data_IF_881120330422
#
_entry.id   IF_881120330422
#
_cell.length_a   1.000
_cell.length_b   1.000
_cell.length_c   1.000
_cell.angle_alpha   90.00
_cell.angle_beta   90.00
_cell.angle_gamma   90.00
#
_symmetry.space_group_name_H-M   'P 1'
#
loop_
_entity.id
_entity.type
_entity.pdbx_description
1 polymer ?
#
# COMPACT_ATOMS: atom_id res chain seq x y z
N UNK A 1 15.25 12.16 -18.83
CA UNK A 1 16.77 11.28 -18.46
C UNK A 1 17.52 11.56 -17.27
N UNK A 2 17.94 11.15 -16.43
CA UNK A 2 18.76 11.60 -15.24
C UNK A 2 20.20 12.13 -15.59
N UNK A 3 20.62 13.21 -15.05
CA UNK A 3 21.90 13.51 -14.98
C UNK A 3 22.87 12.32 -15.02
N UNK A 4 24.26 12.57 -15.90
CA UNK A 4 25.01 11.36 -16.08
C UNK A 4 25.78 10.82 -14.93
N UNK A 5 26.26 11.87 -14.24
CA UNK A 5 26.81 11.86 -12.64
C UNK A 5 25.53 11.29 -11.44
N UNK A 6 24.50 11.37 -11.87
CA UNK A 6 23.16 11.31 -10.62
C UNK A 6 23.79 9.69 -9.97
N UNK A 7 23.95 8.54 -11.03
CA UNK A 7 24.34 7.12 -10.68
C UNK A 7 25.66 7.36 -9.58
N UNK A 8 26.93 7.89 -9.61
CA UNK A 8 28.06 8.24 -8.82
C UNK A 8 27.36 8.47 -7.57
N UNK A 9 26.72 9.72 -7.29
CA UNK A 9 26.10 10.21 -6.42
C UNK A 9 25.46 9.40 -5.35
N UNK A 10 24.83 8.28 -5.55
CA UNK A 10 23.83 7.80 -4.85
C UNK A 10 24.17 6.22 -4.58
N UNK A 11 25.69 5.47 -5.68
CA UNK A 11 26.70 4.46 -5.46
C UNK A 11 26.38 3.67 -4.40
N UNK A 12 26.76 4.35 -3.16
CA UNK A 12 26.73 3.64 -1.62
C UNK A 12 25.34 4.15 -0.57
N UNK A 13 24.11 4.50 -1.37
CA UNK A 13 23.33 4.92 -0.51
C UNK A 13 21.74 4.92 -1.15
N UNK A 14 22.00 4.43 -2.19
CA UNK A 14 20.45 4.43 -3.28
C UNK A 14 20.91 3.30 -4.61
N UNK A 15 20.11 2.86 -5.03
CA UNK A 15 19.38 1.80 -5.85
C UNK A 15 18.45 2.44 -6.98
N UNK A 16 19.14 2.10 -7.99
CA UNK A 16 18.01 2.46 -9.39
C UNK A 16 18.02 0.88 -10.10
N UNK A 17 16.36 0.68 -10.25
CA UNK A 17 15.76 -0.28 -10.91
C UNK A 17 14.77 0.14 -11.59
N UNK A 18 14.77 -0.72 -13.23
CA UNK A 18 13.13 -0.50 -13.39
C UNK A 18 12.48 -1.06 -13.36
N UNK A 19 12.36 -1.98 -11.85
CA UNK A 19 11.25 -2.90 -11.15
C UNK A 19 12.25 -3.20 -9.73
N UNK A 20 11.09 -3.55 -9.30
CA UNK A 20 11.62 -4.05 -8.02
C UNK A 20 10.42 -5.29 -7.19
N UNK A 21 10.45 -6.15 -6.44
CA UNK A 21 9.52 -6.84 -5.77
C UNK A 21 9.02 -5.41 -4.44
N UNK A 22 8.18 -4.87 -5.30
CA UNK A 22 7.34 -3.77 -3.92
C UNK A 22 7.19 -4.55 -3.02
N UNK A 23 6.41 -5.54 -2.90
CA UNK A 23 5.77 -5.62 -1.46
C UNK A 23 6.85 -6.51 -0.81
N UNK A 24 7.86 -7.10 -1.61
CA UNK A 24 8.67 -7.09 -0.87
C UNK A 24 9.73 -6.47 -0.01
N UNK A 25 9.83 -5.61 -0.91
CA UNK A 25 10.56 -4.38 -0.37
C UNK A 25 9.44 -3.84 0.71
N UNK A 26 8.61 -3.15 0.24
CA UNK A 26 7.85 -2.80 1.31
C UNK A 26 7.81 -3.59 3.03
N UNK A 27 7.85 -5.01 2.78
CA UNK A 27 7.40 -5.98 4.01
C UNK A 27 9.19 -5.70 4.94
N UNK A 28 10.22 -5.29 4.16
CA UNK A 28 11.30 -5.15 4.69
C UNK A 28 11.44 -4.24 5.59
N UNK A 29 12.09 -4.25 6.95
CA UNK A 29 12.74 -3.65 8.07
C UNK A 29 12.81 -2.20 8.04
N UNK A 30 13.79 -2.60 7.29
CA UNK A 30 14.36 -1.23 7.33
C UNK A 30 14.14 -0.31 6.00
N UNK A 31 12.94 -0.41 5.33
CA UNK A 31 11.57 0.74 4.87
C UNK A 31 11.18 1.66 5.91
N UNK A 32 11.89 3.24 5.39
CA UNK A 32 11.67 4.22 6.35
C UNK A 32 10.07 4.62 5.92
N UNK A 33 9.93 4.30 4.61
CA UNK A 33 8.41 5.20 4.16
C UNK A 33 8.29 5.20 2.70
N UNK A 34 7.51 5.67 2.00
CA UNK A 34 6.89 5.41 0.42
C UNK A 34 6.74 6.48 -0.45
N UNK A 35 7.31 7.04 -1.18
CA UNK A 35 6.92 8.10 -2.12
C UNK A 35 6.04 7.04 -3.15
N UNK A 36 4.78 7.48 -3.38
CA UNK A 36 3.95 6.51 -4.54
C UNK A 36 3.24 7.85 -4.87
N UNK A 37 2.73 7.45 -6.32
CA UNK A 37 1.85 8.44 -6.70
C UNK A 37 0.10 7.99 -6.49
N UNK A 38 0.10 7.27 -5.01
CA UNK A 38 -0.96 7.06 -4.82
C UNK A 38 -2.45 5.84 -5.38
N UNK A 39 -1.62 5.27 -6.47
CA UNK A 39 -2.45 4.22 -6.67
C UNK A 39 -3.36 2.95 -6.07
N UNK A 40 -4.08 2.54 -5.89
CA UNK A 40 -4.70 1.86 -5.07
C UNK A 40 -3.88 0.72 -4.58
N UNK A 41 -3.50 -0.02 -5.42
CA UNK A 41 -2.69 -1.48 -5.41
C UNK A 41 -1.39 -0.76 -4.28
N UNK A 42 -0.75 0.18 -5.06
CA UNK A 42 0.65 0.06 -3.78
C UNK A 42 0.22 0.79 -2.79
N UNK A 43 -0.89 1.55 -2.29
CA UNK A 43 -1.60 1.89 -0.96
C UNK A 43 -1.86 0.84 -0.08
N UNK A 44 -2.57 -0.04 -0.66
CA UNK A 44 -2.79 -1.56 -0.14
C UNK A 44 -1.51 -2.07 0.26
N UNK A 45 -0.69 -2.26 -0.83
CA UNK A 45 0.56 -2.81 -0.32
C UNK A 45 1.31 -1.91 1.00
N UNK A 46 1.37 -1.08 0.98
CA UNK A 46 1.75 0.14 2.09
C UNK A 46 1.07 0.15 2.94
N UNK A 47 -0.58 -0.11 2.88
CA UNK A 47 -1.01 -0.47 4.75
C UNK A 47 -0.84 -1.61 5.35
N UNK A 48 -0.96 -2.66 4.13
CA UNK A 48 -0.35 -4.29 4.62
C UNK A 48 0.75 -4.38 4.98
N UNK A 49 2.06 -3.52 4.79
CA UNK A 49 3.63 -3.29 4.97
C UNK A 49 3.52 -2.21 6.60
N UNK A 50 2.07 -1.56 6.66
CA UNK A 50 2.52 -0.69 8.01
C UNK A 50 3.82 0.41 7.69
N UNK A 51 3.82 0.77 6.76
CA UNK A 51 4.33 2.21 5.69
C UNK A 51 3.80 3.11 5.51
N UNK A 52 4.34 3.95 6.06
CA UNK A 52 4.14 5.96 5.82
C UNK A 52 4.17 6.20 4.78
N UNK A 53 3.33 7.12 3.75
CA UNK A 53 3.90 7.47 2.69
C UNK A 53 4.02 8.77 2.23
N UNK A 54 5.03 9.64 1.07
CA UNK A 54 4.71 10.89 0.52
C UNK A 54 3.39 10.11 -0.67
N UNK A 55 2.02 11.25 -1.05
CA UNK A 55 1.52 11.03 -1.82
C UNK A 55 1.65 11.91 -2.88
N UNK A 56 2.15 11.62 -4.11
CA UNK A 56 1.96 12.35 -4.87
C UNK A 56 1.10 12.00 -6.66
N UNK A 57 -0.13 12.45 -6.49
CA UNK A 57 -1.05 11.83 -7.16
C UNK A 57 -1.31 12.57 -8.89
N UNK A 58 -1.55 12.07 -9.73
CA UNK A 58 -1.89 12.73 -11.25
C UNK A 58 -2.75 12.56 -11.67
N UNK A 59 -3.93 11.44 -11.83
CA UNK A 59 -5.06 10.76 -12.15
C UNK A 59 -5.72 9.83 -11.87
N UNK A 60 -7.10 9.75 -12.58
CA UNK A 60 -7.75 8.76 -11.52
C UNK A 60 -8.33 8.92 -10.43
N UNK A 61 -8.60 7.58 -9.85
CA UNK A 61 -8.46 7.37 -8.69
C UNK A 61 -7.63 8.10 -7.35
N UNK A 62 -6.20 8.44 -8.17
CA UNK A 62 -5.37 8.89 -7.42
C UNK A 62 -5.09 10.07 -6.34
N UNK A 63 -5.85 10.94 -6.89
CA UNK A 63 -6.45 12.25 -6.19
C UNK A 63 -7.23 11.79 -5.11
N UNK A 64 -8.28 11.14 -5.28
CA UNK A 64 -9.11 10.51 -3.59
C UNK A 64 -8.45 9.94 -2.97
N UNK A 65 -7.44 8.87 -3.66
CA UNK A 65 -6.53 8.06 -2.41
C UNK A 65 -5.61 8.86 -1.75
N UNK A 66 -5.05 9.88 -2.01
CA UNK A 66 -3.85 10.62 -1.64
C UNK A 66 -5.12 11.60 -0.67
N UNK A 67 -5.80 12.21 -0.90
CA UNK A 67 -6.99 12.84 -0.03
C UNK A 67 -7.14 11.90 0.97
N UNK A 68 -7.70 10.55 1.05
CA UNK A 68 -7.84 9.44 2.02
C UNK A 68 -6.67 9.19 3.01
N UNK A 69 -5.51 8.98 2.21
CA UNK A 69 -3.89 8.66 2.99
C UNK A 69 -3.91 10.11 4.04
N UNK A 70 -4.31 11.73 3.30
CA UNK A 70 -3.76 12.35 4.30
C UNK A 70 -4.37 12.91 5.26
N UNK A 71 -5.44 13.35 5.24
CA UNK A 71 -6.96 13.27 5.69
C UNK A 71 -7.83 12.53 6.33
N UNK A 72 -7.93 11.30 5.88
CA UNK A 72 -8.73 10.10 6.46
C UNK A 72 -7.84 9.64 7.83
N UNK A 73 -7.00 8.98 6.86
CA UNK A 73 -6.24 7.84 7.62
C UNK A 73 -4.94 8.45 8.25
N UNK A 74 -4.63 9.49 7.71
CA UNK A 74 -3.18 10.20 8.40
C UNK A 74 -2.03 9.09 8.47
N UNK A 75 -1.57 8.62 7.48
CA UNK A 75 -0.61 7.82 7.13
C UNK A 75 0.34 8.40 5.71
N UNK A 76 -0.07 9.53 5.23
CA UNK A 76 0.56 10.20 4.45
C UNK A 76 0.70 11.77 4.82
N UNK A 77 1.50 12.00 3.54
CA UNK A 77 1.80 13.84 2.98
C UNK A 77 1.66 13.85 1.71
N UNK A 78 0.86 14.69 1.55
CA UNK A 78 1.11 15.53 0.14
C UNK A 78 2.20 15.97 -0.34
N UNK A 79 2.45 15.51 -1.89
CA UNK A 79 3.95 16.32 -2.44
C UNK A 79 3.08 17.39 -3.34
N UNK A 80 3.12 18.55 -3.34
CA UNK A 80 2.98 19.41 -4.44
C UNK A 80 3.14 18.94 -5.89
N UNK A 81 1.89 19.64 -6.70
CA UNK A 81 2.29 19.80 -8.03
C UNK A 81 3.58 19.91 -8.70
N UNK A 82 3.74 21.53 -7.75
CA UNK A 82 5.06 22.28 -8.33
C UNK A 82 6.30 21.48 -7.70
N UNK A 83 6.82 20.26 -8.06
CA UNK A 83 7.99 19.48 -6.95
C UNK A 83 9.24 20.80 -7.26
N UNK A 84 9.64 20.59 -6.05
CA UNK A 84 10.95 21.43 -6.12
C UNK A 84 11.60 20.43 -4.57
N UNK A 85 13.11 20.49 -5.15
CA UNK A 85 13.74 20.03 -3.99
C UNK A 85 13.72 19.96 -2.83
N UNK A 86 13.73 21.24 -2.44
CA UNK A 86 13.46 21.63 -0.98
C UNK A 86 12.76 21.26 -0.75
N UNK A 87 11.29 21.04 -0.88
CA UNK A 87 10.12 20.43 -0.60
C UNK A 87 9.87 18.89 0.07
N UNK A 88 10.60 18.20 -1.32
CA UNK A 88 11.09 16.92 -1.66
C UNK A 88 11.77 16.20 -0.24
N UNK A 89 12.91 17.02 0.15
CA UNK A 89 13.48 17.10 0.90
C UNK A 89 13.57 16.98 2.67
N UNK A 90 12.33 18.51 2.90
CA UNK A 90 11.54 18.23 3.49
C UNK A 90 10.61 17.50 4.18
N UNK A 91 10.16 16.58 3.08
CA UNK A 91 8.82 15.96 3.38
C UNK A 91 9.88 14.51 3.51
N UNK A 92 10.84 13.94 2.92
CA UNK A 92 11.40 12.87 3.28
C UNK A 92 12.01 13.17 4.79
N UNK A 93 12.60 14.10 5.32
CA UNK A 93 13.28 14.32 6.89
C UNK A 93 12.01 14.06 7.71
N UNK A 94 10.85 14.99 7.55
CA UNK A 94 9.36 14.28 8.17
C UNK A 94 9.11 13.34 8.30
N UNK A 95 9.21 12.77 7.28
CA UNK A 95 8.71 11.13 7.10
C UNK A 95 9.67 10.17 7.83
N UNK A 96 10.74 10.62 7.73
CA UNK A 96 11.73 9.50 8.11
C UNK A 96 11.99 9.90 9.89
N UNK A 97 11.90 11.14 10.22
CA UNK A 97 12.70 11.89 11.76
C UNK A 97 11.99 12.48 12.69
N UNK A 98 11.02 12.93 11.38
CA UNK A 98 9.75 14.01 12.13
C UNK A 98 8.54 13.28 13.03
N UNK A 99 7.85 14.18 13.78
CA UNK A 99 7.18 13.42 14.56
C UNK A 99 5.83 13.21 13.59
N UNK A 100 5.31 13.99 13.07
CA UNK A 100 4.86 13.57 12.32
C UNK A 100 4.48 12.29 11.32
N UNK A 101 6.06 11.87 10.84
CA UNK A 101 6.01 10.87 10.51
C UNK A 101 6.44 9.35 11.51
N UNK A 102 6.37 10.22 12.85
CA UNK A 102 6.43 8.45 14.17
C UNK A 102 4.98 8.31 13.90
N UNK A 103 3.42 9.60 14.03
CA UNK A 103 2.43 9.59 13.73
C UNK A 103 1.90 8.63 13.08
N UNK A 104 2.16 9.10 11.78
CA UNK A 104 1.94 8.29 10.31
C UNK A 104 1.94 7.01 10.21
N UNK A 105 3.28 6.24 10.83
CA UNK A 105 4.02 5.42 10.95
C UNK A 105 2.72 4.36 12.33
N UNK A 106 2.76 4.92 13.22
CA UNK A 106 1.98 4.57 14.13
C UNK A 106 0.32 3.88 13.88
N UNK A 107 -0.08 4.84 12.81
CA UNK A 107 -1.08 4.90 11.97
C UNK A 107 -1.45 3.66 10.99
N UNK A 108 -0.15 3.68 10.36
CA UNK A 108 -0.14 2.95 9.18
C UNK A 108 -0.33 1.46 9.92
N UNK A 109 0.81 1.23 11.05
CA UNK A 109 0.72 -0.01 11.35
C UNK A 109 -0.73 -0.66 12.67
N UNK A 110 -1.52 0.72 13.08
CA UNK A 110 -2.80 0.57 13.32
C UNK A 110 -4.09 -0.16 11.99
N UNK A 111 -3.56 0.72 11.02
CA UNK A 111 -4.21 -0.14 9.68
C UNK A 111 -3.82 -1.24 9.30
N UNK A 112 -2.65 -1.96 9.48
CA UNK A 112 -2.20 -2.82 9.25
C UNK A 112 -3.08 -4.22 9.95
N UNK A 113 -2.89 -4.10 11.06
CA UNK A 113 -3.55 -4.99 11.77
C UNK A 113 -5.13 -5.14 12.23
N UNK A 114 -5.61 -4.19 11.68
CA UNK A 114 -6.97 -3.81 11.18
C UNK A 114 -7.31 -4.79 9.80
N UNK A 115 -6.53 -4.33 8.69
CA UNK A 115 -6.16 -5.16 7.50
C UNK A 115 -6.29 -6.94 7.64
N UNK A 116 -5.42 -6.65 8.26
CA UNK A 116 -4.53 -8.25 8.41
C UNK A 116 -5.54 -9.17 9.56
N UNK A 117 -6.60 -8.18 10.88
CA UNK A 117 -8.28 -8.96 11.25
C UNK A 117 -9.04 -9.33 10.13
N UNK A 118 -9.53 -7.85 9.59
CA UNK A 118 -10.35 -8.36 8.41
C UNK A 118 -10.28 -9.51 7.21
N UNK A 119 -8.97 -9.84 6.77
CA UNK A 119 -8.56 -11.02 6.14
C UNK A 119 -8.33 -12.42 6.60
N UNK A 120 -7.65 -12.30 7.92
CA UNK A 120 -7.09 -13.62 8.39
C UNK A 120 -8.07 -14.54 9.84
N UNK A 121 -8.96 -13.29 10.07
CA UNK A 121 -10.27 -14.15 11.10
C UNK A 121 -11.04 -15.16 10.79
N UNK A 122 -11.48 -16.14 11.10
CA UNK A 122 -12.54 -16.86 10.58
C UNK A 122 -14.10 -16.00 10.85
N UNK A 123 -13.88 -14.72 11.82
CA UNK A 123 -14.73 -14.32 11.73
C UNK A 123 -14.46 -12.61 10.84
N UNK A 124 -13.47 -12.70 10.53
CA UNK A 124 -13.35 -11.65 9.59
C UNK A 124 -14.00 -10.50 8.62
N UNK A 125 -13.94 -9.72 8.57
CA UNK A 125 -15.12 -9.09 7.41
C UNK A 125 -15.11 -9.71 6.12
N UNK A 126 -13.60 -9.15 5.99
CA UNK A 126 -13.62 -9.96 4.23
C UNK A 126 -13.62 -11.13 4.32
N UNK A 127 -13.25 -11.85 5.08
CA UNK A 127 -13.69 -13.58 4.79
C UNK A 127 -15.04 -13.92 4.75
N UNK A 128 -15.85 -13.49 5.28
CA UNK A 128 -17.11 -13.61 5.84
C UNK A 128 -17.59 -13.00 4.53
N UNK A 129 -17.75 -12.01 3.94
CA UNK A 129 -17.79 -11.15 2.68
C UNK A 129 -16.81 -12.08 1.14
N UNK A 130 -16.47 -12.85 1.11
CA UNK A 130 -15.69 -13.37 0.63
C UNK A 130 -16.51 -14.54 0.01
N UNK A 131 -17.02 -15.16 1.48
CA UNK A 131 -17.94 -16.70 1.66
C UNK A 131 -19.47 -16.18 0.89
N UNK A 132 -20.02 -15.28 1.43
CA UNK A 132 -21.45 -14.63 0.50
C UNK A 132 -21.26 -14.35 -0.61
N UNK A 133 -19.80 -14.05 -1.87
CA UNK A 133 -19.92 -13.78 -3.24
C UNK A 133 -19.52 -15.09 -3.63
N UNK A 134 -19.14 -15.59 -2.68
CA UNK A 134 -18.60 -17.60 -3.40
C UNK A 134 -20.23 -18.27 -3.20
N UNK A 135 -20.81 -18.83 -1.96
CA UNK A 135 -22.22 -18.85 -1.74
C UNK A 135 -23.55 -18.36 -3.16
N UNK A 136 -23.31 -17.20 -3.63
CA UNK A 136 -24.08 -16.40 -4.60
C UNK A 136 -23.94 -16.82 -6.30
N UNK A 137 -22.48 -17.06 -5.91
CA UNK A 137 -21.88 -17.55 -7.48
C UNK A 137 -22.18 -18.96 -7.34
N UNK A 138 -22.11 -19.76 -6.26
CA UNK A 138 -22.52 -21.68 -7.09
C UNK A 138 -24.22 -21.25 -6.69
N UNK A 139 -25.70 -20.65 -6.39
CA UNK A 139 -26.06 -20.62 -6.15
C UNK A 139 -26.79 -20.45 -7.73
N UNK A 140 -26.33 -19.85 -8.55
CA UNK A 140 -26.67 -18.68 -9.97
C UNK A 140 -26.19 -20.15 -11.18
N UNK A 141 -25.50 -21.19 -10.45
CA UNK A 141 -25.05 -22.46 -11.49
C UNK A 141 -25.78 -23.81 -11.39
N UNK A 142 -27.10 -23.97 -11.90
CA UNK A 142 -28.54 -24.87 -11.99
C UNK A 142 -27.42 -26.01 -12.01
N UNK A 143 -26.40 -26.27 -13.13
CA UNK A 143 -25.67 -27.88 -12.52
C UNK A 143 -24.22 -28.00 -11.99
N UNK A 144 -24.13 -27.36 -11.20
CA UNK A 144 -22.84 -27.51 -10.65
C UNK A 144 -22.93 -28.87 -9.24
N UNK A 145 -23.78 -28.41 -8.36
CA UNK A 145 -24.50 -29.21 -7.40
C UNK A 145 -23.88 -30.86 -7.30
N UNK A 146 -23.91 -31.38 -8.43
CA UNK A 146 -23.09 -32.86 -8.56
C UNK A 146 -21.56 -33.18 -8.94
N UNK A 147 -21.06 -31.87 -9.42
CA UNK A 147 -19.58 -31.76 -9.75
C UNK A 147 -18.88 -31.66 -8.39
N UNK A 148 -19.11 -30.94 -7.22
CA UNK A 148 -18.56 -30.38 -6.79
C UNK A 148 -18.25 -31.39 -5.27
N UNK A 149 -19.58 -32.20 -4.95
CA UNK A 149 -19.46 -33.33 -4.17
C UNK A 149 -18.41 -34.65 -4.48
N UNK A 150 -18.37 -34.95 -5.64
CA UNK A 150 -17.61 -36.09 -6.25
C UNK A 150 -16.01 -35.84 -5.73
N UNK A 151 -15.72 -34.65 -5.46
CA UNK A 151 -14.35 -34.13 -6.18
C UNK A 151 -13.82 -33.90 -4.28
N UNK A 152 -14.20 -33.97 -3.12
CA UNK A 152 -14.34 -33.89 -2.24
C UNK A 152 -14.36 -35.64 -1.18
N UNK A 153 -13.99 -36.63 -1.61
CA UNK A 153 -14.05 -37.58 -1.69
C UNK A 153 -12.72 -38.39 -1.95
N UNK A 154 -11.54 -38.00 -1.82
CA UNK A 154 -10.29 -39.18 -2.08
C UNK A 154 -9.51 -38.21 -1.06
#
# INVERSE_FOLDING_TARGET
>A
MLPPEFLGEISNRGLLASWCPQEQVLNHPSIGGFLTHSGWNSTIKSISSGVPMICWPFFADQLTICWSCCNKWEIGMELDSDVKREEVSKLVIELMNGDKGKDMRKNAIDLKKKAEKACTSPSGSSIVNLGKVIDHLLQGSPNSFYLFRMRVSL
#
